data_IF_921525467156
#
_entry.id   IF_921525467156
#
_cell.length_a   1.000
_cell.length_b   1.000
_cell.length_c   1.000
_cell.angle_alpha   90.00
_cell.angle_beta   90.00
_cell.angle_gamma   90.00
#
_symmetry.space_group_name_H-M   'P 1'
#
loop_
_entity.id
_entity.type
_entity.pdbx_description
1 polymer ?
#
# COMPACT_ATOMS: atom_id res chain seq x y z
N UNK A 1 -13.05 -19.62 -1.82
CA UNK A 1 -12.62 -18.20 -1.69
C UNK A 1 -11.36 -17.90 -1.46
N UNK A 2 -10.54 -17.38 -2.86
CA UNK A 2 -9.08 -17.11 -2.60
C UNK A 2 -8.35 -16.23 -1.51
N UNK A 3 -6.88 -16.51 -1.51
CA UNK A 3 -6.56 -15.39 -0.63
C UNK A 3 -7.13 -14.23 -0.85
N UNK A 4 -6.94 -13.36 -2.28
CA UNK A 4 -6.94 -12.28 -2.65
C UNK A 4 -8.39 -11.72 -2.38
N UNK A 5 -9.60 -12.95 -2.46
CA UNK A 5 -11.51 -12.08 -2.34
C UNK A 5 -11.00 -12.15 -0.60
N UNK A 6 -10.52 -12.86 -0.04
CA UNK A 6 -10.67 -12.46 1.55
C UNK A 6 -9.97 -11.27 1.70
N UNK A 7 -8.86 -11.42 1.48
CA UNK A 7 -8.07 -8.84 1.34
C UNK A 7 -9.31 -8.38 0.75
N UNK A 8 -9.99 -9.11 0.01
CA UNK A 8 -10.69 -7.41 -0.87
C UNK A 8 -11.74 -7.33 0.44
N UNK A 9 -12.31 -8.51 0.75
CA UNK A 9 -13.38 -8.19 1.47
C UNK A 9 -13.05 -7.45 2.80
N UNK A 10 -12.08 -7.82 3.36
CA UNK A 10 -11.34 -7.33 4.91
C UNK A 10 -11.10 -5.64 4.20
N UNK A 11 -10.73 -5.40 3.14
CA UNK A 11 -9.99 -4.00 2.81
C UNK A 11 -11.39 -3.32 2.89
N UNK A 12 -12.63 -3.90 2.21
CA UNK A 12 -13.86 -3.30 2.18
C UNK A 12 -14.53 -2.91 3.65
N UNK A 13 -14.71 -3.75 4.08
CA UNK A 13 -15.09 -3.80 5.34
C UNK A 13 -14.19 -2.40 5.86
N UNK A 14 -12.81 -2.35 5.92
CA UNK A 14 -12.22 -1.41 6.43
C UNK A 14 -12.33 0.04 5.57
N UNK A 15 -12.60 0.18 5.07
CA UNK A 15 -13.54 1.21 3.84
C UNK A 15 -14.74 1.52 4.17
N UNK A 16 -15.46 0.71 4.20
CA UNK A 16 -16.73 1.38 4.98
C UNK A 16 -16.99 1.61 6.29
N UNK A 17 -15.95 1.14 7.63
CA UNK A 17 -15.73 1.60 8.57
C UNK A 17 -15.42 3.43 7.97
N UNK A 18 -14.15 3.34 7.69
CA UNK A 18 -13.85 4.93 7.05
C UNK A 18 -14.78 5.50 6.48
N UNK A 19 -16.19 5.12 6.37
CA UNK A 19 -16.68 6.09 5.48
C UNK A 19 -16.54 6.24 3.88
N UNK A 20 -15.71 5.01 3.22
CA UNK A 20 -15.00 5.27 1.78
C UNK A 20 -16.05 4.29 1.33
N UNK A 21 -16.30 4.14 0.24
CA UNK A 21 -17.30 3.29 -0.86
C UNK A 21 -16.36 1.70 -1.21
N UNK A 22 -17.01 0.58 -1.65
CA UNK A 22 -16.22 -0.45 -1.57
C UNK A 22 -15.24 -0.68 -3.16
N UNK A 23 -14.11 -1.42 -3.00
CA UNK A 23 -13.74 -1.36 -4.33
C UNK A 23 -14.19 -2.94 -5.12
N UNK A 24 -14.24 -2.89 -5.84
CA UNK A 24 -14.18 -4.30 -6.89
C UNK A 24 -12.94 -5.27 -7.29
N UNK A 25 -11.77 -4.64 -7.04
CA UNK A 25 -10.38 -5.18 -7.22
C UNK A 25 -9.42 -4.16 -6.05
N UNK A 26 -8.80 -5.04 -5.82
CA UNK A 26 -7.64 -4.69 -4.72
C UNK A 26 -6.41 -3.48 -6.17
N UNK A 27 -6.34 -2.27 -5.44
CA UNK A 27 -4.92 -1.30 -6.21
C UNK A 27 -3.77 -2.24 -6.53
N UNK A 28 -3.36 -2.09 -7.80
CA UNK A 28 -1.43 -2.07 -7.60
C UNK A 28 -0.99 -1.30 -6.68
N UNK A 29 0.09 -1.75 -6.27
CA UNK A 29 0.95 -1.00 -5.66
C UNK A 29 2.58 -1.57 -6.01
N UNK A 30 3.75 -0.63 -4.65
CA UNK A 30 4.70 -0.95 -5.15
C UNK A 30 5.28 -1.75 -3.80
N UNK A 31 5.97 -3.27 -3.87
CA UNK A 31 6.75 -3.54 -2.75
C UNK A 31 7.42 -2.60 -1.91
N UNK A 32 7.55 -3.08 -0.89
CA UNK A 32 8.25 -2.11 0.14
C UNK A 32 7.91 -0.67 0.97
N UNK A 33 7.09 -0.36 0.35
CA UNK A 33 6.43 1.03 0.47
C UNK A 33 5.42 1.29 1.16
N UNK A 34 5.49 1.75 2.02
CA UNK A 34 4.64 2.02 3.04
C UNK A 34 3.64 3.09 2.93
N UNK A 35 3.34 4.12 1.70
CA UNK A 35 2.50 4.88 1.44
C UNK A 35 2.59 4.04 0.02
N UNK A 36 2.62 3.55 -0.75
CA UNK A 36 2.61 3.12 -2.31
C UNK A 36 2.06 1.79 -2.26
N UNK A 37 1.91 0.54 -1.32
CA UNK A 37 1.82 -0.72 -0.98
C UNK A 37 0.36 -1.06 -1.28
N UNK A 38 -0.25 -1.89 -2.15
CA UNK A 38 -1.39 -2.34 -2.50
C UNK A 38 -2.27 -1.63 -0.61
N UNK A 39 -2.19 -2.37 -0.34
CA UNK A 39 -3.38 -1.81 1.10
C UNK A 39 -2.99 -0.26 1.59
N UNK A 40 -1.85 0.48 1.58
CA UNK A 40 -1.93 1.76 1.90
C UNK A 40 -2.61 2.61 0.61
N UNK A 41 -2.73 1.89 -0.55
CA UNK A 41 -4.09 2.74 -1.35
C UNK A 41 -5.00 2.47 -1.48
N UNK A 42 -5.56 1.25 -1.08
CA UNK A 42 -6.62 0.72 -1.00
C UNK A 42 -7.40 1.27 0.53
N UNK A 43 -6.99 1.42 1.16
CA UNK A 43 -7.12 2.23 2.82
C UNK A 43 -6.91 3.95 3.29
N UNK A 44 -6.54 4.26 2.28
CA UNK A 44 -5.84 5.50 2.24
C UNK A 44 -5.03 6.18 3.68
N UNK A 45 -4.09 4.73 4.02
CA UNK A 45 -3.46 4.90 5.36
C UNK A 45 -1.83 4.57 4.82
N UNK A 46 -1.20 4.73 5.50
CA UNK A 46 0.10 4.49 5.83
C UNK A 46 0.32 2.81 6.61
N UNK A 47 1.53 2.36 6.03
CA UNK A 47 1.50 1.03 6.64
C UNK A 47 3.05 0.90 6.41
N UNK A 48 3.14 -0.57 8.00
CA UNK A 48 4.08 -1.36 7.80
C UNK A 48 4.09 -2.38 7.87
N UNK A 49 4.81 -3.32 8.30
CA UNK A 49 5.02 -5.26 8.17
C UNK A 49 3.92 -5.79 9.19
N UNK A 50 3.35 -4.73 10.03
CA UNK A 50 3.03 -5.15 11.33
C UNK A 50 1.51 -4.52 11.31
N UNK A 51 1.62 -3.74 10.97
CA UNK A 51 0.49 -1.56 11.44
C UNK A 51 -0.02 -1.65 10.46
N UNK A 52 -0.60 -0.52 10.72
CA UNK A 52 -1.70 0.61 9.75
C UNK A 52 -1.74 1.60 10.62
N UNK A 53 -1.21 3.00 10.06
CA UNK A 53 -1.14 4.28 10.49
C UNK A 53 -1.68 5.55 9.74
N UNK A 54 -2.68 6.18 10.23
CA UNK A 54 -3.02 7.58 9.66
C UNK A 54 -1.45 8.45 9.51
N UNK A 55 -1.51 8.69 7.88
CA UNK A 55 -0.30 9.82 7.68
C UNK A 55 -0.81 11.28 8.86
N UNK A 56 0.03 12.13 8.74
CA UNK A 56 -0.15 13.38 9.11
C UNK A 56 -0.80 14.05 8.41
N UNK A 57 -2.51 14.16 9.73
CA UNK A 57 -3.45 14.72 9.14
C UNK A 57 -4.18 15.12 10.66
N UNK A 58 -4.79 16.02 10.74
CA UNK A 58 -5.19 17.24 11.99
C UNK A 58 -5.94 16.23 12.61
N UNK A 59 -5.17 16.04 14.27
CA UNK A 59 -5.75 15.01 15.32
C UNK A 59 -6.51 15.18 15.71
N UNK A 60 -7.36 15.94 15.32
CA UNK A 60 -8.33 16.74 15.90
C UNK A 60 -10.08 16.26 15.23
N UNK A 61 -10.21 15.19 15.08
CA UNK A 61 -12.02 14.53 14.92
C UNK A 61 -11.79 13.36 15.38
N UNK A 62 -13.03 12.96 16.35
CA UNK A 62 -12.83 12.20 17.66
C UNK A 62 -13.43 10.72 16.89
N UNK A 63 -13.32 9.37 17.42
CA UNK A 63 -12.58 7.97 16.90
C UNK A 63 -11.48 8.43 16.19
N UNK A 64 -10.57 7.77 16.61
CA UNK A 64 -8.83 7.14 16.15
C UNK A 64 -9.42 6.48 15.27
N UNK A 65 -8.36 6.63 13.70
CA UNK A 65 -8.81 5.53 12.77
C UNK A 65 -8.68 4.01 13.48
N UNK A 66 -7.65 4.13 14.35
CA UNK A 66 -7.94 2.69 14.44
C UNK A 66 -8.67 1.93 15.27
N UNK A 67 -9.63 2.77 16.37
CA UNK A 67 -10.87 2.50 16.86
C UNK A 67 -11.81 2.32 15.64
N UNK A 68 -11.98 2.86 14.60
CA UNK A 68 -13.10 2.93 13.64
C UNK A 68 -12.37 1.40 13.01
N UNK A 69 -11.36 1.07 12.67
CA UNK A 69 -10.81 0.03 12.17
C UNK A 69 -10.96 -1.30 12.78
N UNK A 70 -11.24 -1.33 13.85
CA UNK A 70 -10.89 -1.91 15.11
C UNK A 70 -12.54 -2.69 15.30
N UNK A 71 -13.44 -1.73 15.21
CA UNK A 71 -14.94 -1.65 15.01
C UNK A 71 -15.73 -2.46 13.90
N UNK A 72 -14.56 -1.97 12.48
CA UNK A 72 -15.31 -2.40 11.49
C UNK A 72 -14.91 -3.94 11.23
N UNK A 73 -13.42 -4.13 11.53
CA UNK A 73 -12.96 -5.82 11.09
C UNK A 73 -13.47 -6.76 12.08
N UNK A 74 -14.21 -6.19 13.19
CA UNK A 74 -15.33 -7.15 14.33
C UNK A 74 -14.07 -8.71 14.86
N UNK A 75 -12.59 -8.40 14.47
CA UNK A 75 -11.71 -8.81 15.18
C UNK A 75 -11.28 -8.12 16.39
N UNK A 76 -10.28 -8.48 17.23
CA UNK A 76 -9.22 -8.25 18.12
C UNK A 76 -7.90 -7.04 17.56
N UNK A 77 -8.23 -5.92 16.72
CA UNK A 77 -6.92 -5.66 16.19
C UNK A 77 -6.07 -4.91 17.84
N UNK A 78 -4.71 -5.23 18.04
CA UNK A 78 -5.00 -4.46 18.96
C UNK A 78 -4.15 -3.02 18.53
N UNK A 79 -5.04 -2.19 19.04
CA UNK A 79 -4.09 -0.96 19.33
C UNK A 79 -3.11 -0.74 19.34
N UNK A 80 -2.41 0.08 18.79
CA UNK A 80 -0.89 0.42 19.32
C UNK A 80 -0.71 1.41 19.77
N UNK A 81 -1.27 2.22 19.16
CA UNK A 81 -1.47 3.75 19.71
C UNK A 81 -2.81 4.09 18.63
N UNK A 82 -2.65 5.47 19.45
CA UNK A 82 -4.08 6.13 18.86
C UNK A 82 -4.18 6.30 17.79
N UNK A 83 -2.55 6.07 16.87
CA UNK A 83 -2.83 6.55 15.35
C UNK A 83 -2.57 5.21 14.87
N UNK A 84 -2.58 3.73 15.28
CA UNK A 84 -1.97 2.57 14.59
C UNK A 84 -2.42 2.12 14.84
N UNK A 85 -2.95 0.59 14.37
CA UNK A 85 -3.79 -0.26 14.25
C UNK A 85 -3.13 -1.66 13.84
N UNK A 86 -3.01 -2.61 14.87
CA UNK A 86 -1.99 -4.34 14.63
C UNK A 86 -3.79 -4.84 13.31
N UNK A 87 -2.58 -5.22 12.38
CA UNK A 87 -3.00 -5.48 10.78
C UNK A 87 -3.52 -7.41 11.69
N UNK A 88 -5.36 -7.25 11.26
CA UNK A 88 -6.05 -9.30 11.34
C UNK A 88 -4.60 -9.74 10.64
N UNK A 89 -4.53 -11.12 10.82
CA UNK A 89 -3.80 -11.62 10.66
C UNK A 89 -3.68 -12.18 8.48
N UNK A 90 -4.83 -12.22 8.17
CA UNK A 90 -4.65 -12.03 6.59
C UNK A 90 -4.40 -11.35 6.04
N UNK A 91 -4.36 -10.28 6.55
CA UNK A 91 -3.92 -8.45 6.25
C UNK A 91 -2.61 -8.75 5.84
N UNK A 92 -1.60 -8.78 7.43
CA UNK A 92 -0.19 -9.21 7.83
C UNK A 92 0.14 -9.95 6.75
N UNK A 93 -0.66 -11.53 6.73
CA UNK A 93 0.43 -11.89 5.89
C UNK A 93 0.20 -11.84 4.59
N UNK A 94 -0.58 -11.20 4.04
CA UNK A 94 -1.17 -10.51 2.73
C UNK A 94 0.08 -9.39 2.18
N UNK A 95 0.45 -8.55 3.31
CA UNK A 95 1.42 -7.58 2.85
C UNK A 95 2.93 -8.34 2.96
N UNK A 96 3.00 -9.65 3.70
CA UNK A 96 4.33 -10.10 3.44
C UNK A 96 4.36 -10.84 2.16
N UNK A 97 3.93 -11.59 2.03
CA UNK A 97 3.40 -12.22 1.05
C UNK A 97 3.30 -11.18 -0.60
N UNK A 98 2.95 -10.34 -0.39
CA UNK A 98 2.98 -8.81 -1.48
C UNK A 98 4.39 -8.80 -1.55
N UNK A 99 5.10 -8.44 -0.41
CA UNK A 99 6.95 -7.83 -0.52
C UNK A 99 7.35 -8.91 -0.47
N UNK A 100 6.93 -10.37 -0.79
CA UNK A 100 8.24 -11.51 -1.36
C UNK A 100 7.57 -11.33 -2.55
N UNK A 101 6.98 -10.81 -3.31
CA UNK A 101 6.58 -10.89 -4.51
C UNK A 101 5.60 -12.45 -5.12
N UNK A 102 4.70 -12.91 -4.21
CA UNK A 102 3.91 -13.67 -4.57
C UNK A 102 2.77 -13.24 -5.60
N UNK A 103 2.35 -12.09 -5.37
CA UNK A 103 1.39 -11.36 -6.33
C UNK A 103 1.79 -10.37 -7.11
N UNK A 104 2.48 -10.84 -8.26
CA UNK A 104 3.03 -9.91 -9.38
C UNK A 104 2.31 -9.21 -9.84
N UNK A 105 0.64 -9.74 -10.25
CA UNK A 105 -0.22 -8.71 -11.11
C UNK A 105 -0.73 -7.49 -10.27
N UNK A 106 -0.46 -7.33 -8.87
CA UNK A 106 -0.44 -6.74 -7.82
C UNK A 106 0.33 -5.64 -8.11
N UNK A 107 1.52 -5.89 -8.88
CA UNK A 107 2.92 -4.44 -8.53
C UNK A 107 2.64 -3.59 -9.58
N UNK A 108 3.13 -2.53 -9.65
CA UNK A 108 3.42 -1.65 -10.53
C UNK A 108 4.53 -1.84 -11.34
N UNK A 109 4.30 -1.94 -12.48
CA UNK A 109 5.17 -2.28 -13.48
C UNK A 109 6.25 -1.45 -13.68
N UNK A 110 7.57 -1.21 -13.19
CA UNK A 110 8.55 0.12 -13.11
C UNK A 110 7.87 0.67 -14.60
N UNK A 111 7.61 1.90 -14.61
CA UNK A 111 7.83 2.98 -15.41
C UNK A 111 9.27 2.27 -16.07
N UNK A 112 9.07 1.87 -17.25
CA UNK A 112 10.01 1.65 -18.06
C UNK A 112 10.56 3.14 -18.24
N UNK A 113 11.49 2.91 -17.88
CA UNK A 113 12.58 4.24 -18.09
C UNK A 113 13.52 3.73 -19.72
N UNK A 114 12.47 4.67 -20.47
CA UNK A 114 13.16 4.58 -21.81
C UNK A 114 14.18 5.40 -21.97
N UNK A 115 15.32 4.90 -21.14
CA UNK A 115 16.84 5.38 -21.23
C UNK A 115 16.80 5.73 -23.12
N UNK A 116 16.49 6.88 -23.66
CA UNK A 116 16.81 7.26 -25.02
C UNK A 116 18.03 6.18 -24.89
N UNK A 117 18.65 5.26 -25.67
CA UNK A 117 19.33 4.94 -26.99
C UNK A 117 19.87 5.85 -27.60
N UNK A 118 20.60 7.09 -27.07
CA UNK A 118 21.76 8.26 -27.97
C UNK A 118 22.33 6.89 -28.11
N UNK A 119 22.45 6.45 -29.57
CA UNK A 119 23.53 5.77 -30.10
C UNK A 119 25.02 6.86 -30.14
N UNK A 120 26.34 6.47 -29.83
CA UNK A 120 27.79 6.88 -30.48
C UNK A 120 27.85 7.63 -31.78
N UNK A 121 28.76 8.47 -32.17
CA UNK A 121 29.69 8.65 -31.43
C UNK A 121 30.48 10.06 -32.34
N UNK A 122 31.88 10.23 -32.60
CA UNK A 122 33.03 11.31 -32.11
C UNK A 122 32.71 12.39 -32.86
N UNK A 123 32.94 13.62 -32.83
CA UNK A 123 33.71 14.51 -34.09
C UNK A 123 34.07 15.54 -33.46
N UNK A 124 35.33 15.48 -32.99
CA UNK A 124 37.00 16.42 -32.88
C UNK A 124 37.76 16.58 -33.82
N UNK A 125 37.89 17.02 -34.72
CA UNK A 125 39.26 17.20 -35.53
C UNK A 125 40.39 18.00 -34.91
N UNK A 126 41.18 17.32 -35.41
CA UNK A 126 42.93 18.20 -35.10
C UNK A 126 42.63 19.15 -34.89
N UNK A 127 42.88 19.66 -33.76
CA UNK A 127 43.94 21.49 -34.16
C UNK A 127 44.87 21.02 -34.24
N UNK A 128 45.27 22.22 -35.35
CA UNK A 128 47.18 22.48 -35.55
C UNK A 128 47.29 23.69 -35.15
N UNK A 129 48.02 24.27 -34.39
CA UNK A 129 48.92 25.81 -34.91
C UNK A 129 49.98 25.60 -33.60
#
# INVERSE_FOLDING_TARGET
>A
MTDLEQVLEMVNTGRRALGAGPLEELPRGKRRSQSQCVLARALGLRFSETSAWLGEGPASRRRTVAATLVDGWGTRPRVVDRRAVRLPDPLRRFVKEFDLGCFPELVDEPARVSIPEDTEEPDRPLVSV
#
